data_IF_497255401199
#
_entry.id   IF_497255401199
#
_cell.length_a   1.000
_cell.length_b   1.000
_cell.length_c   1.000
_cell.angle_alpha   90.00
_cell.angle_beta   90.00
_cell.angle_gamma   90.00
#
_symmetry.space_group_name_H-M   'P 1'
#
loop_
_entity.id
_entity.type
_entity.pdbx_description
1 polymer ?
#
# COMPACT_ATOMS: atom_id res chain seq x y z
N UNK A 1 14.62 68.67 8.31
CA UNK A 1 14.46 68.15 9.43
C UNK A 1 13.85 67.22 9.02
N UNK A 2 14.35 66.19 8.41
CA UNK A 2 14.77 64.23 8.69
C UNK A 2 13.94 63.98 10.02
N UNK A 3 13.40 62.94 9.55
CA UNK A 3 13.62 61.68 10.40
C UNK A 3 13.05 60.95 9.08
N UNK A 4 13.85 59.96 8.63
CA UNK A 4 13.66 58.41 7.71
C UNK A 4 14.12 57.10 8.98
N UNK A 5 12.58 56.09 9.10
CA UNK A 5 12.97 54.94 9.40
C UNK A 5 11.78 54.66 10.04
N UNK A 6 11.95 53.07 10.16
CA UNK A 6 12.09 52.36 9.07
C UNK A 6 11.29 51.02 9.14
N UNK A 7 11.86 50.41 7.84
CA UNK A 7 10.28 49.02 6.91
C UNK A 7 11.10 47.95 8.00
N UNK A 8 10.01 47.38 9.01
CA UNK A 8 10.24 46.25 9.80
C UNK A 8 9.18 45.42 8.92
N UNK A 9 9.91 44.88 8.18
CA UNK A 9 9.41 43.43 7.14
C UNK A 9 9.70 42.19 8.07
N UNK A 10 8.87 42.02 8.83
CA UNK A 10 8.51 40.83 9.50
C UNK A 10 8.85 39.83 8.82
N UNK A 11 9.95 38.62 8.86
CA UNK A 11 10.45 37.99 7.93
C UNK A 11 9.65 36.79 8.44
N UNK A 12 8.85 36.44 7.03
CA UNK A 12 8.01 35.33 6.57
C UNK A 12 8.74 33.78 7.29
N UNK A 13 8.71 33.16 7.85
CA UNK A 13 9.46 31.93 8.27
C UNK A 13 8.40 30.77 7.91
N UNK A 14 8.08 31.16 6.22
CA UNK A 14 8.02 29.96 6.11
C UNK A 14 8.81 29.04 6.30
N UNK A 15 8.33 27.96 6.95
CA UNK A 15 8.63 26.31 6.98
C UNK A 15 8.47 25.68 6.04
N UNK A 16 8.54 25.93 4.26
CA UNK A 16 8.72 25.50 3.60
C UNK A 16 9.19 23.60 3.67
N UNK A 17 8.56 22.62 4.83
CA UNK A 17 9.14 21.31 4.80
C UNK A 17 8.73 21.09 3.56
N UNK A 18 9.92 20.94 2.29
CA UNK A 18 10.24 19.82 1.09
C UNK A 18 9.49 18.41 1.41
N UNK A 19 7.70 18.31 1.36
CA UNK A 19 8.22 17.32 0.95
C UNK A 19 8.37 16.92 -0.08
N UNK A 20 9.28 15.86 -0.19
CA UNK A 20 9.68 15.68 -1.38
C UNK A 20 8.54 14.30 -1.50
N UNK A 21 7.67 14.46 -2.21
CA UNK A 21 6.65 13.65 -2.70
C UNK A 21 7.08 12.77 -3.55
N UNK A 22 7.61 11.25 -3.12
CA UNK A 22 8.27 10.19 -3.75
C UNK A 22 7.89 9.93 -5.49
N UNK A 23 8.65 10.52 -6.44
CA UNK A 23 7.80 10.70 -7.72
C UNK A 23 7.79 8.89 -8.41
N UNK A 24 7.15 8.08 -7.77
CA UNK A 24 6.90 6.39 -7.77
C UNK A 24 5.91 6.22 -6.66
N UNK A 25 5.65 5.31 -7.67
CA UNK A 25 4.31 4.24 -6.25
C UNK A 25 5.41 3.30 -5.31
N UNK A 26 5.26 3.65 -4.20
CA UNK A 26 5.20 3.25 -2.77
C UNK A 26 6.02 2.14 -3.02
N UNK A 27 6.75 1.15 -2.36
CA UNK A 27 7.02 -0.02 -2.16
C UNK A 27 5.95 -0.59 -0.96
N UNK A 28 5.33 -1.87 -1.63
CA UNK A 28 3.92 -2.04 -1.22
C UNK A 28 4.80 -2.73 1.06
N UNK A 29 4.05 -1.79 1.88
CA UNK A 29 4.36 -2.17 2.93
C UNK A 29 4.24 -3.57 3.63
N UNK A 30 4.15 -4.00 4.87
CA UNK A 30 3.24 -5.21 5.48
C UNK A 30 2.25 -4.25 6.00
N UNK A 31 2.38 -3.25 6.44
CA UNK A 31 1.27 -2.08 6.70
C UNK A 31 0.00 -2.46 6.14
N UNK A 32 0.18 -2.09 4.44
CA UNK A 32 -0.28 -1.72 3.55
C UNK A 32 -1.14 -3.23 3.12
N UNK A 33 -0.16 -3.98 2.77
CA UNK A 33 -0.49 -5.53 2.81
C UNK A 33 -1.69 -6.24 3.98
N UNK A 34 -1.80 -6.09 5.07
CA UNK A 34 -2.80 -5.98 6.04
C UNK A 34 -3.96 -5.21 5.94
N UNK A 35 -4.06 -4.08 5.34
CA UNK A 35 -4.72 -2.96 4.97
C UNK A 35 -5.57 -3.44 4.14
N UNK A 36 -5.17 -3.49 2.88
CA UNK A 36 -5.62 -4.36 1.65
C UNK A 36 -6.31 -5.18 1.89
N UNK A 37 -5.61 -6.45 2.71
CA UNK A 37 -6.69 -7.31 3.39
C UNK A 37 -7.89 -7.46 3.88
N UNK A 38 -7.93 -6.44 4.58
CA UNK A 38 -8.80 -5.78 5.56
C UNK A 38 -9.99 -5.43 4.72
N UNK A 39 -9.61 -4.08 3.83
CA UNK A 39 -10.60 -3.39 2.74
C UNK A 39 -11.16 -4.41 1.86
N UNK A 40 -10.31 -5.32 1.61
CA UNK A 40 -11.23 -6.83 0.08
C UNK A 40 -11.56 -8.10 0.93
N UNK A 41 -11.78 -7.58 3.03
CA UNK A 41 -12.37 -8.90 2.77
C UNK A 41 -11.65 -10.37 3.04
N UNK A 42 -10.06 -10.03 2.52
CA UNK A 42 -9.63 -11.40 2.54
C UNK A 42 -8.36 -11.49 3.51
N UNK A 43 -8.03 -13.17 3.72
CA UNK A 43 -7.12 -13.21 4.88
C UNK A 43 -5.28 -13.23 4.07
N UNK A 44 -4.83 -12.08 4.94
CA UNK A 44 -3.54 -12.20 4.68
C UNK A 44 -2.61 -13.18 4.58
N UNK A 45 -2.21 -14.19 4.00
CA UNK A 45 -1.12 -15.53 4.35
C UNK A 45 0.05 -15.34 4.27
N UNK A 46 0.73 -14.38 3.50
CA UNK A 46 2.46 -14.44 3.47
C UNK A 46 2.38 -12.92 2.80
N UNK A 47 3.78 -12.24 3.77
CA UNK A 47 4.51 -10.72 3.21
C UNK A 47 6.02 -11.29 3.18
N UNK A 48 6.87 -11.70 1.80
CA UNK A 48 8.11 -11.65 1.88
C UNK A 48 9.04 -11.04 0.82
N UNK A 49 10.09 -10.35 2.00
CA UNK A 49 10.39 -9.18 1.02
C UNK A 49 12.21 -9.63 0.78
N UNK A 50 12.30 -10.48 -0.35
CA UNK A 50 14.15 -10.76 -0.80
C UNK A 50 14.90 -9.25 -0.58
N UNK A 51 15.84 -9.25 -0.06
CA UNK A 51 17.11 -8.37 0.51
C UNK A 51 17.40 -7.61 -0.54
N UNK A 52 16.73 -6.70 -0.44
CA UNK A 52 16.73 -5.23 -1.37
C UNK A 52 15.83 -6.01 -2.64
N UNK A 53 15.27 -6.60 -2.80
CA UNK A 53 13.73 -6.85 -3.45
C UNK A 53 12.64 -5.64 -3.58
N UNK A 54 11.59 -6.38 -4.32
CA UNK A 54 9.99 -5.70 -4.40
C UNK A 54 9.53 -6.73 -3.57
N UNK A 55 8.44 -6.56 -2.46
CA UNK A 55 7.63 -7.51 -2.13
C UNK A 55 7.05 -8.88 -2.44
N UNK A 56 6.56 -10.00 -2.07
CA UNK A 56 6.00 -10.81 -3.02
C UNK A 56 5.11 -11.02 -1.47
N UNK A 57 3.84 -11.32 -2.09
CA UNK A 57 2.15 -10.95 -1.27
C UNK A 57 1.50 -12.29 -1.60
N UNK A 58 1.12 -12.92 -0.23
CA UNK A 58 -0.14 -14.00 -0.65
C UNK A 58 -1.40 -13.49 -0.34
N UNK A 59 -2.49 -13.87 -0.46
CA UNK A 59 -3.90 -13.93 -0.11
C UNK A 59 -4.70 -14.68 -0.31
N UNK A 60 -5.49 -15.57 0.91
CA UNK A 60 -6.78 -16.24 0.78
C UNK A 60 -7.72 -15.92 0.17
N UNK A 61 -8.41 -16.47 -0.88
CA UNK A 61 -9.77 -15.50 -1.14
C UNK A 61 -11.01 -16.68 -1.03
N UNK A 62 -11.99 -16.26 -0.13
CA UNK A 62 -12.96 -17.15 0.43
C UNK A 62 -14.08 -17.53 -0.88
N UNK A 63 -14.68 -16.15 -1.32
CA UNK A 63 -15.42 -15.70 -2.43
C UNK A 63 -15.26 -16.75 -3.38
N UNK A 64 -13.61 -16.59 -4.27
CA UNK A 64 -13.42 -16.99 -4.78
C UNK A 64 -13.37 -18.77 -4.98
N UNK A 65 -13.97 -19.65 -4.39
CA UNK A 65 -14.29 -20.96 -4.40
C UNK A 65 -15.31 -21.27 -4.43
N UNK A 66 -16.35 -20.32 -4.53
CA UNK A 66 -17.55 -20.45 -5.13
C UNK A 66 -17.55 -20.10 -6.86
N UNK A 67 -16.78 -19.50 -7.26
CA UNK A 67 -16.88 -18.62 -8.34
C UNK A 67 -16.52 -20.10 -9.52
N UNK A 68 -17.06 -20.38 -10.88
CA UNK A 68 -16.38 -21.19 -12.21
C UNK A 68 -14.88 -20.18 -12.78
N UNK A 69 -14.69 -18.74 -12.16
CA UNK A 69 -13.20 -17.94 -12.44
C UNK A 69 -12.91 -17.87 -11.52
N UNK A 70 -11.74 -17.92 -11.10
CA UNK A 70 -11.41 -16.96 -10.11
C UNK A 70 -11.22 -15.32 -10.24
N UNK A 71 -11.14 -14.91 -11.87
CA UNK A 71 -11.05 -13.51 -12.04
C UNK A 71 -12.15 -12.68 -11.83
N UNK A 72 -13.21 -13.86 -11.17
CA UNK A 72 -14.59 -13.37 -11.51
C UNK A 72 -15.04 -13.21 -9.84
N UNK A 73 -14.13 -13.43 -9.12
CA UNK A 73 -14.14 -13.11 -7.44
C UNK A 73 -14.30 -11.46 -7.23
N UNK A 74 -15.47 -10.66 -6.54
CA UNK A 74 -15.07 -9.35 -6.06
C UNK A 74 -13.69 -9.36 -5.46
N UNK A 75 -13.40 -10.04 -4.29
CA UNK A 75 -12.58 -10.12 -3.69
C UNK A 75 -10.95 -10.02 -4.38
N UNK A 76 -10.16 -10.73 -5.74
CA UNK A 76 -9.96 -10.80 -6.49
C UNK A 76 -9.81 -9.72 -7.10
N UNK A 77 -10.87 -9.18 -7.72
CA UNK A 77 -10.65 -7.73 -8.21
C UNK A 77 -10.42 -6.46 -7.59
N UNK A 78 -11.07 -6.34 -6.48
CA UNK A 78 -10.67 -5.37 -4.99
C UNK A 78 -9.09 -5.74 -4.64
N UNK A 79 -8.10 -6.57 -4.39
CA UNK A 79 -7.30 -6.43 -4.20
C UNK A 79 -6.24 -6.55 -5.42
N UNK A 80 -6.48 -6.52 -6.36
CA UNK A 80 -5.84 -6.73 -7.64
C UNK A 80 -5.94 -4.88 -7.67
N UNK A 81 -6.80 -4.31 -7.70
CA UNK A 81 -6.95 -2.43 -7.77
C UNK A 81 -6.43 -1.93 -6.58
N UNK A 82 -6.53 -2.69 -5.57
CA UNK A 82 -5.72 -2.09 -4.43
C UNK A 82 -4.34 -1.95 -4.60
N UNK A 83 -3.57 -3.13 -4.82
CA UNK A 83 -2.03 -3.38 -5.71
C UNK A 83 -1.48 -2.37 -6.28
N UNK A 84 -2.31 -1.66 -7.29
CA UNK A 84 -2.03 -1.00 -8.33
C UNK A 84 -1.03 0.67 -7.94
N UNK A 85 -1.82 0.63 -6.89
CA UNK A 85 -1.37 1.62 -5.64
C UNK A 85 0.72 1.59 -5.01
N UNK A 86 0.65 0.08 -5.68
CA UNK A 86 2.14 -0.16 -4.82
C UNK A 86 3.02 -0.81 -6.10
N UNK A 87 4.63 -0.93 -5.56
CA UNK A 87 5.70 -1.65 -6.19
C UNK A 87 5.34 -3.00 -5.45
N UNK A 88 5.25 -4.21 -6.04
CA UNK A 88 5.59 -5.67 -5.88
C UNK A 88 6.03 -6.49 -6.75
N UNK A 89 6.66 -7.33 -6.53
CA UNK A 89 7.53 -8.44 -7.27
C UNK A 89 6.00 -9.29 -7.81
N UNK A 90 5.26 -9.44 -6.98
CA UNK A 90 4.02 -10.60 -7.20
C UNK A 90 3.19 -10.91 -6.24
N UNK A 91 1.96 -11.31 -7.40
CA UNK A 91 0.86 -11.49 -5.97
C UNK A 91 0.54 -12.70 -6.36
N UNK A 92 -0.31 -13.45 -5.42
CA UNK A 92 -1.01 -14.98 -6.24
C UNK A 92 -1.96 -15.70 -4.70
N UNK A 93 -2.94 -16.25 -5.19
CA UNK A 93 -3.71 -16.98 -4.14
C UNK A 93 -2.74 -18.54 -3.79
N UNK A 94 -3.07 -18.49 -2.15
CA UNK A 94 -2.69 -19.40 -2.04
C UNK A 94 -3.19 -20.78 -2.26
N UNK A 95 -2.12 -21.67 -2.63
CA UNK A 95 -2.33 -22.89 -2.88
C UNK A 95 -2.98 -23.83 -1.90
N UNK A 96 -2.59 -23.76 -0.77
CA UNK A 96 -2.85 -24.28 0.55
C UNK A 96 -3.58 -23.03 1.68
N UNK A 97 -4.80 -23.77 1.90
CA UNK A 97 -5.45 -23.23 2.97
C UNK A 97 -5.03 -23.66 4.00
N UNK A 98 -5.00 -22.46 5.26
CA UNK A 98 -4.02 -22.75 6.52
C UNK A 98 -5.12 -23.93 6.82
N UNK A 99 -4.15 -24.95 7.53
CA UNK A 99 -4.68 -26.00 8.43
C UNK A 99 -5.18 -25.73 9.81
N UNK A 100 -6.66 -25.58 9.99
CA UNK A 100 -6.82 -25.55 11.62
C UNK A 100 -6.09 -25.91 12.33
N UNK A 101 -5.79 -25.12 13.34
CA UNK A 101 -4.72 -25.60 14.48
C UNK A 101 -5.38 -27.02 15.34
N UNK A 102 -5.24 -27.85 15.10
CA UNK A 102 -5.65 -29.28 15.82
C UNK A 102 -5.68 -29.46 17.48
#
# INVERSE_FOLDING_TARGET
MMVRAAIAIGLALTIIGCATVPTGKPILTKRAFHRIARQCGVTPTEFKTARGGLPYVRFLYRDAAQQSDVRAAPSVECVGAALEAYRYQYYGPDADPPKPDA
#
